data_IF_088702253615
#
_entry.id   IF_088702253615
#
_cell.length_a   1.000
_cell.length_b   1.000
_cell.length_c   1.000
_cell.angle_alpha   90.00
_cell.angle_beta   90.00
_cell.angle_gamma   90.00
#
_symmetry.space_group_name_H-M   'P 1'
#
loop_
_entity.id
_entity.type
_entity.pdbx_description
1 polymer ?
#
# COMPACT_ATOMS: atom_id res chain seq x y z
N UNK A 1 20.61 9.39 -3.75
CA UNK A 1 19.40 9.80 -4.13
C UNK A 1 17.87 9.69 -3.43
N UNK A 2 17.13 11.18 -3.07
CA UNK A 2 15.81 10.82 -2.02
C UNK A 2 14.69 10.35 -3.53
N UNK A 3 13.91 9.39 -2.55
CA UNK A 3 12.95 8.65 -3.35
C UNK A 3 11.84 9.60 -3.94
N UNK A 4 11.55 9.42 -4.83
CA UNK A 4 10.43 10.27 -6.03
C UNK A 4 8.79 9.77 -5.82
N UNK A 5 9.00 8.03 -5.79
CA UNK A 5 7.98 7.91 -5.96
C UNK A 5 7.14 7.56 -4.34
N UNK A 6 6.28 7.28 -4.32
CA UNK A 6 5.15 7.24 -2.91
C UNK A 6 4.84 6.02 -2.58
N UNK A 7 6.26 5.96 -2.09
CA UNK A 7 6.48 4.10 -1.33
C UNK A 7 5.09 3.53 -0.22
N UNK A 8 4.78 4.86 0.55
CA UNK A 8 4.08 4.43 1.24
C UNK A 8 2.26 4.42 0.59
N UNK A 9 2.06 5.13 -0.04
CA UNK A 9 1.27 4.94 -0.77
C UNK A 9 0.72 3.96 -1.21
N UNK A 10 1.84 3.45 -2.48
CA UNK A 10 2.40 2.16 -3.01
C UNK A 10 1.57 0.89 -1.96
N UNK A 11 2.51 0.92 -1.34
CA UNK A 11 2.43 0.14 0.15
C UNK A 11 1.18 0.00 0.55
N UNK A 12 0.44 0.67 0.54
CA UNK A 12 -1.10 0.69 1.27
C UNK A 12 -2.36 0.28 0.12
N UNK A 13 -1.91 0.76 -1.06
CA UNK A 13 -2.71 0.67 -2.14
C UNK A 13 -2.42 -1.05 -2.38
N UNK A 14 -1.36 -1.79 -2.58
CA UNK A 14 -1.17 -3.14 -3.33
C UNK A 14 -1.74 -3.72 -1.73
N UNK A 15 -2.17 -3.51 -0.43
CA UNK A 15 -2.72 -4.22 0.77
C UNK A 15 -3.80 -4.01 0.47
N UNK A 16 -4.17 -3.23 0.06
CA UNK A 16 -5.84 -2.61 -0.50
C UNK A 16 -6.38 -4.35 -1.77
N UNK A 17 -5.46 -3.62 -3.05
CA UNK A 17 -5.97 -3.96 -4.26
C UNK A 17 -4.51 -5.28 -4.74
N UNK A 18 -4.50 -6.17 -4.76
CA UNK A 18 -3.54 -7.09 -5.10
C UNK A 18 -3.84 -8.60 -5.18
N UNK A 19 -5.10 -8.39 -4.91
CA UNK A 19 -5.83 -10.18 -5.14
C UNK A 19 -5.95 -10.11 -6.08
N UNK A 20 -6.49 -9.68 -7.11
CA UNK A 20 -6.64 -9.54 -9.11
C UNK A 20 -5.71 -8.47 -9.76
N UNK A 21 -5.22 -9.40 -10.79
CA UNK A 21 -4.81 -8.45 -11.33
C UNK A 21 -5.66 -6.68 -12.42
N UNK A 22 -6.55 -7.12 -12.01
CA UNK A 22 -7.66 -6.09 -12.85
C UNK A 22 -8.00 -4.82 -11.75
N UNK A 23 -7.71 -5.54 -10.11
CA UNK A 23 -7.59 -4.56 -9.03
C UNK A 23 -6.09 -3.62 -9.31
N UNK A 24 -5.11 -4.50 -9.37
CA UNK A 24 -3.94 -4.05 -9.12
C UNK A 24 -3.78 -2.89 -10.24
N UNK A 25 -3.87 -3.41 -11.32
CA UNK A 25 -3.77 -2.80 -12.66
C UNK A 25 -4.68 -1.09 -12.11
N UNK A 26 -5.70 -0.92 -12.18
CA UNK A 26 -6.68 0.31 -12.29
C UNK A 26 -6.21 0.99 -10.64
N UNK A 27 -5.82 0.50 -9.74
CA UNK A 27 -5.49 1.17 -8.43
C UNK A 27 -3.95 1.65 -8.69
N UNK A 28 -3.43 0.77 -9.30
CA UNK A 28 -2.21 1.39 -9.53
C UNK A 28 -1.89 2.64 -10.58
N UNK A 29 -2.81 2.62 -11.28
CA UNK A 29 -3.01 3.79 -12.58
C UNK A 29 -3.84 5.18 -11.85
N UNK A 30 -4.77 4.82 -10.76
CA UNK A 30 -5.08 5.89 -10.12
C UNK A 30 -4.11 6.08 -8.34
N UNK A 31 -3.29 5.61 -8.08
CA UNK A 31 -2.45 5.93 -7.02
C UNK A 31 -1.44 7.05 -7.69
N UNK A 32 -0.87 6.68 -8.93
CA UNK A 32 0.16 7.24 -9.76
C UNK A 32 -0.70 8.62 -10.04
N UNK A 33 -2.26 8.74 -11.07
CA UNK A 33 -2.69 10.22 -10.57
C UNK A 33 -2.88 10.82 -9.35
N UNK A 34 -3.42 10.20 -8.22
CA UNK A 34 -3.33 11.03 -7.30
C UNK A 34 -1.87 11.91 -6.46
N UNK A 35 -1.15 11.05 -6.76
CA UNK A 35 0.69 11.73 -6.77
C UNK A 35 0.54 12.82 -7.59
N UNK A 36 0.55 12.64 -8.98
CA UNK A 36 0.28 13.68 -10.17
C UNK A 36 -0.66 15.15 -9.67
N UNK A 37 -1.82 14.85 -9.27
CA UNK A 37 -2.65 15.57 -8.56
C UNK A 37 -2.48 16.30 -7.66
N UNK A 38 -1.84 15.59 -6.66
CA UNK A 38 -1.23 15.91 -5.51
C UNK A 38 0.22 17.39 -5.93
N UNK A 39 0.74 17.07 -6.68
CA UNK A 39 1.70 18.15 -7.00
C UNK A 39 1.20 18.77 -8.03
N UNK A 40 0.46 18.85 -8.65
CA UNK A 40 -0.38 19.95 -9.38
C UNK A 40 -1.26 20.80 -8.39
N UNK A 41 -1.88 20.27 -7.43
CA UNK A 41 -2.38 21.02 -6.50
C UNK A 41 -1.62 21.83 -5.92
N UNK A 42 -0.32 21.55 -5.79
CA UNK A 42 0.68 22.27 -4.68
C UNK A 42 1.63 23.42 -5.33
N UNK A 43 1.75 23.16 -6.87
CA UNK A 43 2.26 23.60 -7.39
C UNK A 43 1.35 25.34 -7.60
N UNK A 44 0.06 25.11 -8.05
CA UNK A 44 -0.79 26.12 -8.44
C UNK A 44 -1.20 26.76 -6.94
N UNK A 45 -0.82 26.33 -5.96
CA UNK A 45 -1.02 27.06 -4.50
C UNK A 45 -0.26 27.48 -4.09
N UNK A 46 1.16 27.56 -3.89
CA UNK A 46 2.00 27.43 -3.60
C UNK A 46 2.57 29.23 -3.33
N UNK A 47 2.37 29.66 -4.72
CA UNK A 47 2.21 31.44 -4.57
C UNK A 47 1.66 32.32 -4.59
N UNK A 48 -0.05 31.35 -4.13
CA UNK A 48 -1.18 31.74 -3.47
C UNK A 48 -1.20 32.26 -2.15
N UNK A 49 -1.28 31.05 -1.25
CA UNK A 49 -1.57 30.51 -0.06
C UNK A 49 -0.34 30.24 0.86
N UNK A 50 -0.74 31.12 2.06
CA UNK A 50 0.58 30.61 3.02
C UNK A 50 0.74 29.59 3.28
N UNK A 51 2.20 28.78 3.74
CA UNK A 51 2.48 27.23 3.84
C UNK A 51 1.58 26.49 4.76
N UNK A 52 0.96 26.86 5.66
CA UNK A 52 0.11 25.96 6.78
C UNK A 52 -1.25 25.89 6.04
N UNK A 53 -1.74 26.61 5.29
CA UNK A 53 -3.12 26.66 4.62
C UNK A 53 -2.90 25.77 3.40
N UNK A 54 -1.95 25.53 2.57
CA UNK A 54 -1.55 25.09 1.39
C UNK A 54 -1.38 23.63 1.53
N UNK A 55 -1.26 23.26 2.90
CA UNK A 55 -0.43 21.49 3.52
C UNK A 55 -1.91 21.12 3.91
N UNK A 56 -2.99 21.91 4.42
CA UNK A 56 -4.09 21.32 4.37
C UNK A 56 -5.25 21.29 3.50
N UNK A 57 -4.74 22.60 2.36
CA UNK A 57 -5.59 22.23 1.49
C UNK A 57 -5.18 21.21 -0.38
N UNK A 58 -3.56 20.91 -0.14
CA UNK A 58 -3.47 19.64 -0.57
C UNK A 58 -3.87 18.22 -0.33
N UNK A 59 -3.82 18.42 1.58
CA UNK A 59 -4.23 17.19 1.62
C UNK A 59 -5.78 16.51 1.72
N UNK A 60 -6.29 17.51 1.79
CA UNK A 60 -8.50 17.49 1.57
C UNK A 60 -7.95 17.16 0.18
N UNK A 61 -8.04 18.37 -0.52
CA UNK A 61 -8.38 18.28 -1.99
C UNK A 61 -7.40 17.02 -2.43
N UNK A 62 -6.89 15.98 -2.21
CA UNK A 62 -6.25 15.06 -3.12
C UNK A 62 -6.79 13.59 -2.13
N UNK A 63 -7.13 13.91 -0.55
CA UNK A 63 -8.07 12.89 -0.34
C UNK A 63 -9.44 12.83 -0.93
N UNK A 64 -9.70 14.03 -0.68
CA UNK A 64 -11.34 14.14 -1.48
C UNK A 64 -11.50 13.36 -2.85
N UNK A 65 -10.28 13.90 -4.10
CA UNK A 65 -10.41 13.60 -5.47
C UNK A 65 -10.24 11.96 -5.44
N UNK A 66 -8.97 11.67 -4.75
CA UNK A 66 -8.78 10.20 -4.39
C UNK A 66 -9.84 8.96 -4.26
N UNK A 67 -10.69 9.41 -3.16
CA UNK A 67 -11.74 8.66 -2.71
C UNK A 67 -13.06 8.28 -3.80
N UNK A 68 -12.96 9.82 -4.74
CA UNK A 68 -14.10 9.83 -5.65
C UNK A 68 -13.74 9.40 -7.04
N UNK A 69 -12.58 9.66 -7.12
CA UNK A 69 -11.78 8.97 -8.82
C UNK A 69 -11.89 7.31 -8.51
N UNK A 70 -11.46 6.78 -7.79
CA UNK A 70 -11.28 5.62 -6.35
C UNK A 70 -12.54 4.90 -6.80
N UNK A 71 -13.81 5.38 -6.48
CA UNK A 71 -15.30 4.86 -6.55
C UNK A 71 -15.91 5.13 -7.85
N UNK A 72 -15.68 5.96 -8.40
CA UNK A 72 -15.98 5.73 -9.89
C UNK A 72 -15.43 5.06 -10.75
N UNK A 73 -13.88 4.86 -10.96
CA UNK A 73 -13.50 3.93 -11.56
C UNK A 73 -13.35 2.39 -11.13
N UNK A 74 -13.84 2.06 -9.72
CA UNK A 74 -14.17 0.73 -9.81
C UNK A 74 -15.63 -0.01 -10.26
N UNK A 75 -16.20 1.52 -9.94
CA UNK A 75 -17.88 1.60 -10.54
C UNK A 75 -17.86 0.80 -11.86
N UNK A 76 -16.98 1.73 -12.71
CA UNK A 76 -16.87 1.24 -14.58
C UNK A 76 -15.83 -0.02 -14.23
N UNK A 77 -15.48 -0.27 -13.61
CA UNK A 77 -14.87 -1.81 -13.78
C UNK A 77 -16.04 -2.97 -13.65
N UNK A 78 -17.05 -2.50 -13.31
CA UNK A 78 -18.19 -3.49 -12.62
C UNK A 78 -18.02 -3.96 -11.31
N UNK A 79 -16.91 -3.44 -10.32
CA UNK A 79 -16.42 -4.28 -9.30
C UNK A 79 -17.07 -3.00 -8.44
N UNK A 80 -17.80 -2.29 -7.80
CA UNK A 80 -18.06 -1.45 -7.03
C UNK A 80 -17.22 -1.66 -5.84
N UNK A 81 -16.82 0.03 -5.12
CA UNK A 81 -16.60 -0.79 -3.90
C UNK A 81 -17.46 -0.70 -2.86
N UNK A 82 -16.56 -1.31 -1.70
CA UNK A 82 -17.54 -1.50 0.01
C UNK A 82 -17.15 -0.37 0.44
N UNK A 83 -17.89 0.27 1.28
CA UNK A 83 -17.74 1.52 2.16
C UNK A 83 -17.12 1.70 2.70
N UNK A 84 -15.86 0.94 3.41
CA UNK A 84 -15.03 0.34 4.33
C UNK A 84 -13.89 0.15 3.55
N UNK A 85 -13.64 -0.22 2.33
CA UNK A 85 -12.42 -0.12 0.90
C UNK A 85 -12.22 1.41 0.05
N UNK A 86 -14.02 2.16 0.38
CA UNK A 86 -13.71 3.16 -0.11
C UNK A 86 -13.41 4.24 1.03
N UNK A 87 -13.66 3.95 2.45
CA UNK A 87 -12.70 4.83 3.34
C UNK A 87 -11.23 4.82 3.33
N UNK A 88 -10.80 3.77 3.15
CA UNK A 88 -8.96 3.46 3.35
C UNK A 88 -8.84 3.33 1.81
N UNK A 89 -9.66 4.29 0.97
CA UNK A 89 -9.38 5.11 -0.24
C UNK A 89 -8.73 6.54 -0.52
N UNK A 90 -9.32 7.52 0.98
CA UNK A 90 -8.95 8.34 1.52
C UNK A 90 -7.59 8.47 1.53
N UNK A 91 -7.35 7.34 2.85
CA UNK A 91 -6.34 6.97 3.44
C UNK A 91 -4.82 7.35 2.55
N UNK A 92 -5.09 5.97 0.85
CA UNK A 92 -4.33 6.55 0.04
C UNK A 92 -3.96 7.97 -0.18
N UNK A 93 -5.01 8.41 -0.80
CA UNK A 93 -4.69 10.15 -1.31
C UNK A 93 -4.08 10.90 0.00
N UNK A 94 -3.86 10.58 1.33
CA UNK A 94 -3.57 10.90 2.13
C UNK A 94 -2.01 11.19 1.97
N UNK A 95 -1.97 9.83 2.10
CA UNK A 95 -0.39 8.82 1.78
C UNK A 95 0.62 9.66 0.81
N UNK A 96 -0.24 9.73 -0.52
CA UNK A 96 0.39 10.45 -1.79
C UNK A 96 0.03 11.97 -1.50
N UNK A 97 -0.62 12.67 -0.73
CA UNK A 97 -0.34 14.06 -0.56
C UNK A 97 0.78 14.58 0.30
N UNK A 98 1.41 13.72 1.61
CA UNK A 98 2.27 13.57 2.41
C UNK A 98 3.59 13.25 1.47
N UNK A 99 3.60 12.02 0.57
CA UNK A 99 4.78 11.99 -0.01
C UNK A 99 5.28 13.21 -0.78
N UNK A 100 3.78 14.19 -1.63
CA UNK A 100 4.49 15.45 -2.17
C UNK A 100 5.21 16.46 -1.47
N UNK A 101 4.02 16.70 -0.22
CA UNK A 101 4.57 17.72 0.78
C UNK A 101 6.10 17.53 1.64
N UNK A 102 6.44 16.14 1.93
CA UNK A 102 7.68 16.02 2.50
C UNK A 102 8.54 15.66 1.67
N UNK A 103 8.53 15.50 0.15
CA UNK A 103 10.16 15.34 -0.69
C UNK A 103 10.25 15.90 -2.11
N UNK A 104 9.62 17.08 -1.41
CA UNK A 104 9.72 17.86 -2.23
C UNK A 104 10.09 18.09 -3.97
N UNK A 105 9.05 17.82 -4.85
CA UNK A 105 9.15 17.14 -6.05
C UNK A 105 9.69 18.03 -7.73
N UNK A 106 9.79 19.26 -6.44
CA UNK A 106 9.75 20.41 -7.82
C UNK A 106 9.18 20.20 -8.94
N UNK A 107 8.09 20.00 -9.37
CA UNK A 107 7.03 19.54 -10.80
C UNK A 107 8.20 18.72 -11.25
N UNK A 108 9.04 17.69 -11.10
CA UNK A 108 9.39 16.72 -12.13
C UNK A 108 8.64 15.77 -12.09
N UNK A 109 7.54 16.37 -13.02
CA UNK A 109 6.92 14.92 -13.57
C UNK A 109 7.24 13.78 -14.42
N UNK A 110 8.16 13.95 -14.70
CA UNK A 110 9.10 13.27 -15.92
C UNK A 110 9.32 11.74 -14.78
N UNK A 111 10.56 12.43 -13.60
CA UNK A 111 10.60 10.97 -12.73
C UNK A 111 9.86 10.64 -11.84
N UNK A 112 8.48 11.74 -11.45
CA UNK A 112 7.60 10.39 -10.63
C UNK A 112 6.69 9.37 -11.28
N UNK A 113 6.35 9.82 -12.78
CA UNK A 113 6.21 8.74 -13.72
C UNK A 113 7.05 7.71 -14.05
N UNK A 114 7.92 8.24 -13.98
CA UNK A 114 9.00 6.90 -14.63
C UNK A 114 9.12 5.65 -13.11
N UNK A 115 9.70 6.39 -11.89
CA UNK A 115 9.41 5.85 -10.77
C UNK A 115 8.26 4.84 -10.54
N UNK A 116 7.24 5.26 -10.46
CA UNK A 116 5.98 4.91 -9.92
C UNK A 116 5.22 4.01 -11.20
N UNK A 117 6.09 4.52 -12.42
CA UNK A 117 5.39 3.38 -13.41
C UNK A 117 5.95 2.24 -13.30
N UNK A 118 7.41 2.27 -12.96
CA UNK A 118 8.27 0.98 -12.01
C UNK A 118 7.79 0.21 -10.90
N UNK A 119 7.32 1.07 -10.01
CA UNK A 119 6.87 0.28 -9.04
C UNK A 119 5.18 -0.75 -9.50
N UNK A 120 4.66 0.31 -9.95
CA UNK A 120 3.37 -0.73 -10.93
C UNK A 120 3.53 -1.24 -11.64
N UNK A 121 4.36 -1.40 -12.47
CA UNK A 121 4.56 -2.74 -13.03
C UNK A 121 5.04 -4.01 -12.41
N UNK A 122 5.99 -3.62 -11.12
CA UNK A 122 6.01 -4.95 -10.74
C UNK A 122 4.76 -5.26 -9.86
N UNK A 123 3.99 -4.20 -9.00
CA UNK A 123 3.01 -4.89 -8.29
C UNK A 123 1.80 -5.46 -9.51
N UNK A 124 1.64 -5.38 -10.94
CA UNK A 124 0.70 -6.26 -12.03
C UNK A 124 1.62 -7.19 -12.25
N UNK A 125 3.11 -7.45 -11.89
CA UNK A 125 3.25 -8.65 -12.14
C UNK A 125 3.13 -9.56 -11.13
N UNK A 126 2.94 -8.94 -9.75
CA UNK A 126 3.17 -9.50 -8.39
C UNK A 126 1.83 -10.06 -8.66
N UNK A 127 1.20 -9.45 -8.38
CA UNK A 127 -0.64 -9.56 -8.93
C UNK A 127 -1.41 -10.73 -10.02
N UNK A 128 -0.35 -10.75 -10.76
CA UNK A 128 -0.48 -11.95 -12.13
C UNK A 128 -0.48 -13.39 -10.79
N UNK A 129 0.73 -13.36 -10.69
CA UNK A 129 1.50 -14.02 -9.85
C UNK A 129 0.53 -14.92 -8.59
N UNK A 130 0.04 -13.94 -7.96
CA UNK A 130 -0.58 -14.55 -6.68
C UNK A 130 -2.34 -14.75 -7.30
N UNK A 131 -2.96 -14.04 -8.33
CA UNK A 131 -4.19 -14.25 -8.55
C UNK A 131 -4.17 -15.76 -9.44
N UNK A 132 -3.06 -15.96 -9.76
CA UNK A 132 -2.59 -17.12 -10.45
C UNK A 132 -2.52 -18.49 -9.10
N UNK A 133 -1.84 -18.39 -8.69
CA UNK A 133 -1.40 -18.87 -7.32
C UNK A 133 -2.81 -18.97 -6.42
N UNK A 134 -3.64 -18.33 -6.28
CA UNK A 134 -4.90 -18.70 -5.63
C UNK A 134 -6.14 -19.34 -6.00
N UNK A 135 -6.14 -18.93 -7.40
CA UNK A 135 -7.52 -19.11 -7.98
C UNK A 135 -6.99 -19.99 -9.20
N UNK A 136 -6.00 -19.92 -10.36
CA UNK A 136 -5.69 -20.59 -11.39
C UNK A 136 -6.27 -19.72 -12.41
N UNK A 137 -6.31 -18.24 -12.13
CA UNK A 137 -6.92 -17.33 -13.05
C UNK A 137 -5.91 -16.22 -13.40
N UNK A 138 -6.48 -15.79 -14.40
CA UNK A 138 -5.59 -14.17 -14.68
C UNK A 138 -6.67 -13.30 -15.02
N UNK A 139 -6.94 -12.41 -15.10
CA UNK A 139 -8.20 -11.59 -15.38
C UNK A 139 -8.94 -12.12 -15.18
N UNK A 140 -9.69 -12.61 -14.46
CA UNK A 140 -11.14 -13.24 -14.11
C UNK A 140 -11.29 -14.63 -14.85
N UNK A 141 -10.27 -14.54 -15.52
CA UNK A 141 -10.12 -15.84 -16.59
C UNK A 141 -9.24 -17.36 -16.21
N UNK A 142 -10.10 -18.25 -16.23
CA UNK A 142 -9.23 -19.35 -15.83
C UNK A 142 -8.66 -20.20 -16.93
N UNK A 143 -7.19 -20.13 -16.59
CA UNK A 143 -6.10 -20.29 -17.42
C UNK A 143 -5.93 -21.96 -16.95
N UNK A 144 -5.64 -22.71 -15.95
CA UNK A 144 -5.45 -23.42 -15.34
C UNK A 144 -5.65 -23.60 -13.91
N UNK A 145 -6.18 -25.25 -14.04
CA UNK A 145 -6.51 -25.47 -12.44
C UNK A 145 -5.61 -26.55 -11.85
N UNK A 146 -4.70 -26.28 -10.82
CA UNK A 146 -3.69 -27.38 -10.11
C UNK A 146 -3.65 -27.63 -8.74
N UNK A 147 -3.36 -28.47 -8.05
CA UNK A 147 -3.31 -28.88 -6.92
C UNK A 147 -3.02 -28.30 -5.82
N UNK A 148 -1.57 -27.67 -6.03
CA UNK A 148 -1.12 -26.47 -5.32
C UNK A 148 -1.76 -24.99 -4.94
N UNK A 149 -3.31 -24.90 -5.93
CA UNK A 149 -3.97 -23.25 -5.43
C UNK A 149 -4.35 -23.72 -4.37
N UNK A 150 -4.15 -22.32 -3.68
CA UNK A 150 -5.07 -22.08 -2.53
C UNK A 150 -5.15 -20.66 -2.49
N UNK A 151 -6.80 -20.44 -1.79
CA UNK A 151 -7.50 -19.40 -1.75
C UNK A 151 -5.72 -18.11 -0.34
N UNK A 152 -5.68 -19.09 0.18
CA UNK A 152 -4.66 -18.13 0.98
C UNK A 152 -3.44 -17.43 0.54
N UNK A 153 -3.42 -17.42 -0.86
CA UNK A 153 -2.55 -16.85 -1.69
C UNK A 153 -2.79 -15.51 -1.89
N UNK A 154 -4.18 -14.86 -1.47
CA UNK A 154 -5.22 -14.25 -1.98
C UNK A 154 -5.11 -13.41 -0.38
N UNK A 155 -4.76 -13.97 0.55
CA UNK A 155 -5.04 -13.14 1.77
C UNK A 155 -4.20 -11.68 2.34
N UNK A 156 -4.28 -11.55 2.87
CA UNK A 156 -3.42 -10.45 3.82
C UNK A 156 -2.50 -10.66 3.66
N UNK A 157 -2.09 -11.54 4.54
CA UNK A 157 -0.46 -12.06 4.36
C UNK A 157 0.35 -12.00 3.27
N UNK A 158 -0.02 -12.42 2.31
CA UNK A 158 0.74 -13.13 0.57
C UNK A 158 0.50 -11.15 0.30
N UNK A 159 -0.55 -10.77 0.45
CA UNK A 159 -0.85 -8.86 0.37
C UNK A 159 0.43 -8.25 0.96
N UNK A 160 1.01 -8.09 2.20
CA UNK A 160 2.44 -8.11 2.84
C UNK A 160 3.87 -7.93 2.31
N UNK A 161 3.06 -9.61 2.04
CA UNK A 161 4.66 -10.19 1.29
C UNK A 161 5.11 -9.35 -0.01
N UNK A 162 4.13 -8.77 -1.13
CA UNK A 162 3.94 -8.65 -2.40
C UNK A 162 4.59 -7.37 -2.25
N UNK A 163 3.64 -6.02 -1.51
CA UNK A 163 3.98 -5.01 -0.79
C UNK A 163 5.49 -4.70 -0.43
N UNK A 164 6.10 -5.39 0.52
CA UNK A 164 7.27 -5.77 0.36
C UNK A 164 8.15 -6.11 -0.67
N UNK A 165 8.29 -7.33 -1.54
CA UNK A 165 8.90 -7.52 -2.46
C UNK A 165 8.58 -6.53 -3.87
N UNK A 166 7.38 -5.87 -4.03
CA UNK A 166 7.31 -4.97 -4.75
C UNK A 166 8.07 -3.85 -4.98
N UNK A 167 8.48 -3.32 -3.65
CA UNK A 167 9.08 -1.98 -3.14
C UNK A 167 10.56 -2.50 -3.11
N UNK A 168 10.63 -3.83 -2.76
CA UNK A 168 12.17 -4.12 -2.80
C UNK A 168 12.69 -4.11 -4.46
N UNK A 169 12.06 -4.95 -5.49
CA UNK A 169 12.59 -4.83 -6.77
C UNK A 169 12.22 -3.38 -7.41
N UNK A 170 11.74 -2.36 -6.72
CA UNK A 170 11.47 -1.34 -7.34
C UNK A 170 13.10 -0.46 -6.63
N UNK A 171 13.09 -0.77 -5.47
CA UNK A 171 14.46 0.41 -4.82
C UNK A 171 15.36 -0.36 -5.56
N UNK A 172 15.55 -2.21 -5.18
CA UNK A 172 16.62 -2.52 -6.46
C UNK A 172 17.22 -1.87 -8.02
N UNK A 173 15.85 -1.66 -8.77
CA UNK A 173 16.28 -1.06 -10.12
C UNK A 173 16.71 -0.05 -10.17
N UNK A 174 16.28 0.89 -9.01
CA UNK A 174 16.19 2.31 -9.17
C UNK A 174 17.87 2.92 -8.07
N UNK A 175 18.01 1.59 -7.73
CA UNK A 175 19.68 2.06 -6.48
C UNK A 175 18.94 2.82 -5.46
N UNK A 176 17.69 3.14 -4.95
CA UNK A 176 17.41 3.84 -4.26
C UNK A 176 16.97 3.55 -3.01
N UNK A 177 17.09 4.09 -1.80
CA UNK A 177 16.86 3.55 0.11
C UNK A 177 15.54 4.58 0.48
N UNK A 178 14.62 3.28 0.77
CA UNK A 178 13.35 4.03 1.83
C UNK A 178 13.77 4.51 3.18
N UNK A 179 14.91 4.80 3.24
CA UNK A 179 14.93 5.08 4.89
C UNK A 179 14.31 5.91 5.71
N UNK A 180 13.30 6.66 5.15
CA UNK A 180 12.26 7.42 6.26
C UNK A 180 10.87 7.47 5.78
N UNK A 181 10.76 6.03 6.26
CA UNK A 181 9.36 5.76 5.87
C UNK A 181 8.64 5.72 7.67
N UNK A 182 7.21 6.22 8.01
CA UNK A 182 6.46 6.27 8.75
C UNK A 182 5.47 4.49 8.71
N UNK A 183 5.92 3.44 8.47
CA UNK A 183 5.25 1.98 8.27
C UNK A 183 4.85 1.59 9.57
N UNK A 184 5.11 2.27 10.43
CA UNK A 184 4.13 2.41 11.87
C UNK A 184 2.42 2.84 11.46
N UNK A 185 2.36 3.82 10.80
CA UNK A 185 1.06 3.98 10.32
C UNK A 185 0.39 2.89 9.36
N UNK A 186 1.13 2.73 8.35
CA UNK A 186 0.35 1.25 7.36
C UNK A 186 0.18 0.14 8.24
N UNK A 187 0.89 -0.01 9.43
CA UNK A 187 0.71 -1.18 9.89
C UNK A 187 -0.65 -1.55 10.91
N UNK A 188 -0.65 -0.02 11.81
CA UNK A 188 -1.92 -0.01 12.49
C UNK A 188 -3.00 0.56 11.19
N UNK A 189 -3.49 0.73 10.16
CA UNK A 189 -4.03 0.77 9.35
C UNK A 189 -4.87 -0.33 8.96
N UNK A 190 -3.72 -0.77 8.47
CA UNK A 190 -3.55 -2.74 7.74
C UNK A 190 -4.19 -3.69 9.14
N UNK A 191 -3.75 -3.57 10.13
CA UNK A 191 -4.50 -3.65 11.46
C UNK A 191 -6.56 -3.79 11.74
N UNK A 192 -6.52 -2.62 11.79
CA UNK A 192 -7.59 -1.75 11.33
C UNK A 192 -8.49 -2.40 10.56
N UNK A 193 -8.16 -2.77 8.90
CA UNK A 193 -9.07 -3.18 8.34
C UNK A 193 -8.84 -4.32 8.23
N UNK A 194 -8.14 -5.27 8.56
CA UNK A 194 -7.89 -6.70 8.58
C UNK A 194 -7.29 -7.63 9.60
N UNK A 195 -8.41 -7.85 10.44
CA UNK A 195 -8.31 -8.54 11.80
C UNK A 195 -7.12 -9.82 11.46
N UNK A 196 -6.07 -10.19 11.81
CA UNK A 196 -4.98 -11.43 11.42
C UNK A 196 -5.73 -12.16 12.49
N UNK A 197 -6.84 -12.45 13.33
CA UNK A 197 -7.33 -13.25 14.16
C UNK A 197 -8.55 -13.06 14.69
N UNK A 198 -9.74 -13.65 15.28
CA UNK A 198 -10.77 -13.34 16.44
C UNK A 198 -10.16 -14.07 17.39
N UNK A 199 -10.84 -12.84 18.36
CA UNK A 199 -10.66 -13.94 19.93
C UNK A 199 -12.14 -13.60 20.28
N UNK A 200 -13.30 -14.93 20.38
CA UNK A 200 -14.69 -14.62 21.38
C UNK A 200 -14.53 -14.97 22.78
N UNK A 201 -13.35 -15.04 23.53
CA UNK A 201 -13.44 -15.51 24.66
C UNK A 201 -13.21 -14.40 25.53
N UNK A 202 -13.05 -13.48 24.80
CA UNK A 202 -13.08 -12.18 26.15
C UNK A 202 -14.45 -11.27 25.21
N UNK A 203 -15.00 -10.25 26.16
CA UNK A 203 -16.11 -9.64 25.45
C UNK A 203 -15.75 -8.91 24.50
N UNK A 204 -16.93 -8.57 23.28
CA UNK A 204 -16.74 -7.65 22.09
C UNK A 204 -15.67 -7.10 21.30
N UNK A 205 -15.94 -5.64 22.35
CA UNK A 205 -14.80 -4.75 22.77
C UNK A 205 -12.92 -5.18 23.23
N UNK A 206 -13.07 -5.39 24.41
CA UNK A 206 -11.33 -6.24 24.15
C UNK A 206 -11.27 -7.14 23.64
N UNK A 207 -11.80 -7.89 22.96
CA UNK A 207 -11.33 -9.28 21.62
C UNK A 207 -10.96 -8.34 21.33
N UNK A 208 -11.66 -6.99 20.53
CA UNK A 208 -11.37 -6.17 19.11
C UNK A 208 -10.08 -5.39 19.65
N UNK A 209 -9.63 -4.57 20.32
CA UNK A 209 -8.72 -4.10 20.76
C UNK A 209 -7.68 -4.75 21.00
N UNK A 210 -7.40 -5.88 21.55
CA UNK A 210 -6.88 -7.22 21.80
C UNK A 210 -5.83 -7.49 20.18
N UNK A 211 -7.08 -7.90 19.52
CA UNK A 211 -6.40 -8.35 17.59
C UNK A 211 -5.94 -7.22 17.03
N UNK A 212 -5.92 -6.20 17.22
CA UNK A 212 -5.11 -4.93 16.79
C UNK A 212 -4.17 -5.00 17.29
N UNK A 213 -4.05 -4.47 18.97
CA UNK A 213 -2.76 -4.55 19.81
C UNK A 213 -1.52 -5.59 19.31
N UNK A 214 -1.87 -7.23 19.35
CA UNK A 214 -1.13 -8.00 19.50
C UNK A 214 -0.27 -7.65 18.26
N UNK A 215 -0.75 -7.56 16.79
CA UNK A 215 0.39 -7.26 15.59
C UNK A 215 0.83 -6.29 16.10
N UNK A 216 0.36 -5.18 16.21
CA UNK A 216 1.05 -3.76 16.59
C UNK A 216 2.86 -3.64 17.19
N UNK A 217 2.22 -4.79 18.66
CA UNK A 217 3.33 -4.74 19.68
C UNK A 217 4.28 -5.46 19.01
N UNK A 218 4.01 -7.17 18.33
CA UNK A 218 4.76 -7.34 17.53
C UNK A 218 5.65 -7.09 16.74
N UNK A 219 5.08 -5.91 15.93
CA UNK A 219 5.48 -4.79 14.76
C UNK A 219 6.86 -4.41 15.08
N UNK A 220 6.39 -3.12 16.59
CA UNK A 220 7.44 -2.78 16.96
C UNK A 220 8.59 -3.47 17.74
N UNK A 221 8.05 -4.52 18.05
CA UNK A 221 9.67 -5.00 18.58
C UNK A 221 9.96 -5.48 17.35
N UNK A 222 10.18 -6.58 16.60
CA UNK A 222 10.76 -6.76 15.14
C UNK A 222 10.81 -5.34 14.35
N UNK A 223 10.31 -4.32 14.45
CA UNK A 223 10.92 -2.69 13.69
C UNK A 223 12.21 -2.29 14.50
N UNK A 224 12.15 -2.64 16.14
CA UNK A 224 13.46 -2.93 16.82
C UNK A 224 14.71 -3.29 16.66
N UNK A 225 14.40 -4.71 16.51
CA UNK A 225 15.39 -6.12 15.89
C UNK A 225 16.23 -5.81 14.60
N UNK A 226 15.02 -5.33 13.48
CA UNK A 226 15.54 -5.32 12.33
C UNK A 226 16.40 -3.49 12.12
N UNK A 227 16.56 -2.81 12.97
CA UNK A 227 17.85 -1.97 12.65
C UNK A 227 18.73 -2.80 13.24
N UNK A 228 19.29 -3.26 13.56
CA UNK A 228 20.42 -4.07 13.73
C UNK A 228 20.79 -5.29 12.91
N UNK A 229 19.47 -5.80 11.70
CA UNK A 229 19.93 -6.88 10.55
C UNK A 229 21.09 -6.37 9.38
N UNK A 230 21.29 -6.78 9.00
CA UNK A 230 22.01 -6.82 7.74
C UNK A 230 21.43 -6.69 6.39
N UNK A 231 20.61 -6.11 6.06
CA UNK A 231 19.71 -6.27 5.30
C UNK A 231 20.44 -5.28 3.83
N UNK A 232 20.20 -5.69 2.62
CA UNK A 232 20.94 -5.46 1.45
C UNK A 232 20.14 -4.14 1.65
N UNK A 233 20.82 -3.05 0.20
CA UNK A 233 20.03 -1.70 0.05
C UNK A 233 18.73 -1.70 -0.59
N UNK A 234 18.57 -2.95 -1.24
CA UNK A 234 16.72 -2.47 -1.55
C UNK A 234 15.96 -2.61 -0.76
N UNK A 235 15.94 -3.66 0.11
CA UNK A 235 15.12 -4.42 0.94
C UNK A 235 15.23 -3.16 2.43
N UNK A 236 16.19 -2.38 2.53
CA UNK A 236 16.08 -1.93 3.67
C UNK A 236 15.23 -1.05 3.94
N UNK A 237 14.46 -0.65 5.18
CA UNK A 237 13.26 0.36 5.38
C UNK A 237 12.07 -0.33 5.35
N UNK A 238 10.98 0.02 4.80
CA UNK A 238 9.60 -0.09 4.26
C UNK A 238 9.29 -1.62 3.93
N UNK A 239 10.56 -2.11 2.60
CA UNK A 239 10.31 -3.40 2.44
C UNK A 239 10.18 -4.02 3.52
N UNK A 240 11.71 -4.74 4.05
CA UNK A 240 11.54 -5.43 4.93
C UNK A 240 10.69 -5.34 6.31
N UNK A 241 10.41 -4.22 6.62
CA UNK A 241 9.26 -4.19 7.33
C UNK A 241 7.78 -4.94 6.92
N UNK A 242 7.75 -4.24 5.98
CA UNK A 242 6.10 -5.15 5.16
C UNK A 242 6.40 -6.64 5.04
N UNK A 243 7.37 -7.26 4.24
CA UNK A 243 7.99 -8.52 4.47
C UNK A 243 7.59 -9.31 6.18
N UNK A 244 8.36 -8.75 7.07
CA UNK A 244 8.03 -9.08 8.15
C UNK A 244 6.65 -8.49 8.83
N UNK A 245 5.51 -7.54 8.48
CA UNK A 245 4.38 -8.37 8.56
C UNK A 245 3.40 -8.89 8.16
N UNK A 246 3.94 -9.52 6.93
CA UNK A 246 3.56 -10.99 5.99
C UNK A 246 3.64 -11.98 7.40
N UNK A 247 4.74 -12.43 7.93
CA UNK A 247 5.24 -13.72 8.28
C UNK A 247 4.59 -13.14 9.72
N UNK A 248 4.13 -12.43 10.56
CA UNK A 248 3.79 -11.74 11.93
C UNK A 248 1.98 -11.95 11.20
N UNK A 249 1.41 -11.65 10.37
CA UNK A 249 0.10 -12.07 10.00
C UNK A 249 0.07 -13.56 9.89
N UNK A 250 1.01 -14.38 8.88
CA UNK A 250 1.12 -16.02 9.07
C UNK A 250 1.20 -16.43 10.44
N UNK A 251 2.03 -15.85 11.62
CA UNK A 251 1.90 -17.12 12.46
C UNK A 251 0.58 -16.98 13.26
N UNK A 252 -0.21 -15.44 12.93
CA UNK A 252 -1.28 -15.05 14.05
C UNK A 252 -2.54 -15.51 13.15
N UNK A 253 -2.45 -16.02 11.86
CA UNK A 253 -3.53 -16.43 10.95
C UNK A 253 -3.86 -18.07 11.00
N UNK A 254 -2.44 -18.92 11.75
CA UNK A 254 -2.60 -19.89 11.85
C UNK A 254 -3.87 -20.72 13.41
N UNK A 255 -4.38 -19.56 13.41
CA UNK A 255 -5.47 -19.74 14.68
C UNK A 255 -6.57 -19.55 14.51
#
# INVERSE_FOLDING_TARGET
MKLKYPAEAFAFGILLFSAGMKEAFTAGVLVILSVAFAEFIKNLLENVIPAWSLKACVLISTAAVTSSVFLLGFAFLGDPLTVETWVMTLVVGLLSAKCVLMNDLEGDYGEIFWESGICWGFWVLLAVLREFAGSGRIFGNMILEMEFQSKAFLEMTFAFLTAGLVLAFTNGVLKKKCGQTHSLFLVVLAALYTKPFTMESFGELAGLLWTIAVPIVLFISVKKTLKFARTGQAYRGLPVEMISMGFIYMILGIY
#
